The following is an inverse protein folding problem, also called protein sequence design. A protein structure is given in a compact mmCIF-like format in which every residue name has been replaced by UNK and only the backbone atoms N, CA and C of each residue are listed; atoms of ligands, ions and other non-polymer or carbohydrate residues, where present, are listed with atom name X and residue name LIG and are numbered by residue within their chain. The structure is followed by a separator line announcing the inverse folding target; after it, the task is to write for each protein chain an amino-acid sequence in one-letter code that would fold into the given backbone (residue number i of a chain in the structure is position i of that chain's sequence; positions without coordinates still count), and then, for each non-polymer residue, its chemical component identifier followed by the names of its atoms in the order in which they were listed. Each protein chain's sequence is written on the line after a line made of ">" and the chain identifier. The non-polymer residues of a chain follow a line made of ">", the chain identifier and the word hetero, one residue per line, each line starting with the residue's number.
data_IF_283520370226
#
_entry.id   IF_283520370226
#
_cell.length_a   1.000
_cell.length_b   1.000
_cell.length_c   1.000
_cell.angle_alpha   90.00
_cell.angle_beta   90.00
_cell.angle_gamma   90.00
#
_symmetry.space_group_name_H-M   'P 1'
#
loop_
_entity.id
_entity.type
_entity.pdbx_description
1 polymer ?
#
# COMPACT_ATOMS: atom_id res chain seq x y z
N UNK A 1 4.22 -8.23 8.38
CA UNK A 1 3.83 -7.04 7.61
C UNK A 1 5.04 -6.20 7.17
N UNK A 2 6.23 -6.18 8.07
CA UNK A 2 7.60 -5.57 8.07
C UNK A 2 8.35 -6.23 6.40
N UNK A 3 8.36 -7.73 6.50
CA UNK A 3 8.40 -8.06 5.31
C UNK A 3 8.43 -7.75 4.09
N UNK A 4 6.92 -7.50 4.07
CA UNK A 4 5.72 -7.02 2.57
C UNK A 4 6.69 -5.19 2.40
N UNK A 5 7.05 -4.76 3.40
CA UNK A 5 6.81 -3.23 2.82
C UNK A 5 9.03 -3.53 2.58
N UNK A 6 9.50 -4.10 3.02
CA UNK A 6 11.08 -4.48 2.41
C UNK A 6 11.00 -4.95 1.18
N UNK A 7 10.21 -5.62 0.38
CA UNK A 7 9.90 -6.18 -0.55
C UNK A 7 9.44 -5.19 -1.51
N UNK A 8 8.29 -4.42 -1.22
CA UNK A 8 7.85 -2.82 -1.99
C UNK A 8 9.32 -2.21 -2.64
N UNK A 9 9.97 -1.90 -1.37
CA UNK A 9 10.47 -0.79 -1.32
C UNK A 9 11.68 -1.35 -2.25
N UNK A 10 12.03 -2.58 -1.91
CA UNK A 10 13.63 -2.97 -3.26
C UNK A 10 13.08 -3.64 -4.67
N UNK A 11 11.47 -3.16 -4.71
CA UNK A 11 10.97 -3.14 -6.20
C UNK A 11 11.03 -4.52 -6.47
N UNK A 12 10.35 -5.59 -5.09
CA UNK A 12 10.59 -7.08 -5.34
C UNK A 12 8.92 -7.72 -5.34
N UNK A 13 8.19 -6.49 -5.32
CA UNK A 13 6.41 -7.37 -5.38
C UNK A 13 6.05 -6.96 -6.52
N UNK A 14 4.78 -7.70 -6.97
CA UNK A 14 4.52 -7.89 -8.44
C UNK A 14 3.39 -7.05 -8.64
N UNK A 15 2.82 -6.80 -9.68
CA UNK A 15 1.88 -5.65 -9.71
C UNK A 15 0.45 -6.26 -9.23
N UNK A 16 0.44 -7.47 -9.14
CA UNK A 16 -1.08 -8.28 -8.70
C UNK A 16 -0.61 -8.33 -7.06
N UNK A 17 0.41 -8.32 -6.47
CA UNK A 17 0.60 -7.99 -4.65
C UNK A 17 0.34 -6.71 -4.20
N UNK A 18 0.46 -5.62 -5.07
CA UNK A 18 0.50 -4.33 -4.84
C UNK A 18 -0.49 -3.80 -4.16
N UNK A 19 -1.85 -4.21 -4.98
CA UNK A 19 -3.15 -3.42 -4.18
C UNK A 19 -3.82 -4.59 -3.16
N UNK A 20 -3.62 -5.83 -2.69
CA UNK A 20 -3.75 -6.30 -1.48
C UNK A 20 -2.75 -5.67 -0.40
N UNK A 21 -1.72 -5.44 -1.07
CA UNK A 21 -0.40 -5.51 -0.01
C UNK A 21 -1.12 -3.84 0.48
N UNK A 22 -1.29 -2.80 -0.23
CA UNK A 22 -1.84 -1.64 0.30
C UNK A 22 -3.45 -1.79 0.67
N UNK A 23 -4.31 -2.54 0.49
CA UNK A 23 -5.43 -2.84 1.35
C UNK A 23 -4.80 -3.71 2.88
N UNK A 24 -3.87 -3.84 2.88
CA UNK A 24 -3.61 -4.35 4.21
C UNK A 24 -3.15 -3.04 4.91
N UNK A 25 -2.46 -2.00 4.58
CA UNK A 25 -1.67 -0.75 5.14
C UNK A 25 -2.95 0.14 5.47
N UNK A 26 -4.05 0.21 4.34
CA UNK A 26 -4.96 0.88 4.89
C UNK A 26 -5.78 0.21 5.88
N UNK A 27 -6.01 -0.99 5.84
CA UNK A 27 -6.55 -1.39 6.88
C UNK A 27 -6.28 -1.69 8.36
N UNK A 28 -5.26 -1.51 8.40
CA UNK A 28 -4.38 -1.31 9.77
C UNK A 28 -3.79 0.12 9.89
N UNK A 29 -4.21 1.33 9.24
CA UNK A 29 -3.72 2.45 9.23
C UNK A 29 -2.56 3.14 8.92
N UNK A 30 -1.62 1.99 8.46
CA UNK A 30 -0.08 2.09 8.31
C UNK A 30 -0.07 2.86 7.28
N UNK A 31 -0.82 3.14 6.17
CA UNK A 31 -0.78 3.94 5.30
C UNK A 31 -0.83 5.11 5.40
N UNK A 32 -1.38 5.66 6.38
CA UNK A 32 -1.29 7.04 6.86
C UNK A 32 -0.57 7.60 7.63
N UNK A 33 0.62 6.69 8.31
CA UNK A 33 1.59 6.84 9.31
C UNK A 33 2.84 6.91 8.26
N UNK A 34 3.21 6.07 7.49
CA UNK A 34 4.26 5.82 6.93
C UNK A 34 4.40 6.99 5.95
N UNK A 35 6.10 6.59 5.24
CA UNK A 35 6.21 8.12 4.32
C UNK A 35 4.81 8.71 3.10
N UNK A 36 4.83 10.04 3.08
CA UNK A 36 3.72 10.55 2.45
C UNK A 36 3.32 9.75 0.79
N UNK A 37 4.51 8.89 0.74
CA UNK A 37 4.27 8.56 -0.80
C UNK A 37 3.26 7.09 -0.56
N UNK A 38 3.56 6.27 0.59
CA UNK A 38 2.21 5.64 0.90
C UNK A 38 0.85 5.85 0.89
N UNK A 39 0.59 7.13 1.87
CA UNK A 39 -0.76 7.84 1.77
C UNK A 39 -0.99 8.00 0.79
N UNK A 40 -0.27 8.69 -0.35
CA UNK A 40 -0.79 9.27 -1.75
C UNK A 40 -1.18 7.78 -2.48
N UNK A 41 -0.36 7.07 -2.52
CA UNK A 41 -0.50 5.83 -3.52
C UNK A 41 -1.78 5.03 -3.02
N UNK A 42 -2.11 5.15 -1.84
CA UNK A 42 -3.21 4.91 -0.63
C UNK A 42 -4.67 5.50 -1.66
N UNK A 43 -4.63 6.78 -1.31
CA UNK A 43 -5.47 7.57 -1.48
C UNK A 43 -5.54 7.83 -3.20
N UNK A 44 -4.78 7.12 -4.08
CA UNK A 44 -5.28 7.00 -5.50
C UNK A 44 -5.55 5.74 -5.79
N UNK A 45 -5.06 4.59 -5.26
CA UNK A 45 -6.31 3.08 -4.92
C UNK A 45 -7.43 3.35 -4.90
N UNK A 46 -7.72 4.01 -3.88
CA UNK A 46 -9.16 4.24 -3.22
C UNK A 46 -9.63 4.95 -4.42
N UNK A 47 -9.36 5.81 -4.49
CA UNK A 47 -10.23 7.13 -5.85
C UNK A 47 -10.06 5.77 -7.17
N UNK A 48 -9.29 4.89 -7.28
CA UNK A 48 -9.21 4.15 -8.76
C UNK A 48 -10.54 3.13 -8.14
N UNK A 49 -10.95 2.84 -7.27
CA UNK A 49 -11.53 1.81 -7.02
C UNK A 49 -10.89 0.37 -6.52
N UNK A 50 -9.85 0.63 -6.74
CA UNK A 50 -8.65 -0.87 -6.72
C UNK A 50 -8.67 -1.17 -4.62
N UNK A 51 -8.92 -0.13 -3.85
CA UNK A 51 -8.88 -0.36 -2.92
C UNK A 51 -9.85 0.52 -2.13
N UNK A 52 -10.71 -0.47 -0.37
CA UNK A 52 -11.30 0.63 0.00
C UNK A 52 -11.02 1.01 1.12
N UNK A 53 -11.44 2.36 1.12
CA UNK A 53 -10.99 3.54 2.46
C UNK A 53 -11.39 3.11 3.60
#
# INVERSE_FOLDING_TARGET
>A
MVNKIIRYENGKMESDEIVPFFQELIDSGLAWSLQGHYGRTAARLIELGECVG
#
